data_IF_567407073825
#
_entry.id   IF_567407073825
#
_cell.length_a   1.000
_cell.length_b   1.000
_cell.length_c   1.000
_cell.angle_alpha   90.00
_cell.angle_beta   90.00
_cell.angle_gamma   90.00
#
_symmetry.space_group_name_H-M   'P 1'
#
loop_
_entity.id
_entity.type
_entity.pdbx_description
1 polymer ?
#
# COMPACT_ATOMS: atom_id res chain seq x y z
N UNK A 1 -1.11 36.73 2.83
CA UNK A 1 -1.38 35.13 2.82
C UNK A 1 -0.56 34.25 3.14
N UNK A 2 0.02 33.89 4.18
CA UNK A 2 0.77 32.96 4.22
C UNK A 2 0.94 31.58 3.95
N UNK A 3 0.91 31.44 2.83
CA UNK A 3 0.41 29.73 2.84
C UNK A 3 2.00 29.02 3.24
N UNK A 4 3.16 29.57 3.62
CA UNK A 4 4.09 28.98 4.31
C UNK A 4 3.73 28.91 5.66
N UNK A 5 3.06 29.37 6.56
CA UNK A 5 2.61 28.91 7.85
C UNK A 5 1.75 27.46 8.01
N UNK A 6 0.94 27.10 6.97
CA UNK A 6 0.07 26.26 6.58
C UNK A 6 0.76 25.35 6.45
N UNK A 7 2.15 25.50 5.68
CA UNK A 7 3.01 24.21 5.05
C UNK A 7 3.41 23.50 6.75
N UNK A 8 3.78 23.91 7.50
CA UNK A 8 4.57 23.04 8.73
C UNK A 8 2.79 23.54 9.87
N UNK A 9 1.77 23.30 9.89
CA UNK A 9 0.94 22.91 10.58
C UNK A 9 1.00 21.31 11.09
N UNK A 10 1.71 21.08 12.35
CA UNK A 10 1.75 19.86 13.13
C UNK A 10 0.47 19.00 12.89
N UNK A 11 -0.53 19.84 13.47
CA UNK A 11 -1.64 19.34 13.25
C UNK A 11 -1.93 18.78 11.97
N UNK A 12 -2.27 19.41 11.09
CA UNK A 12 -2.75 18.83 9.65
C UNK A 12 -1.38 17.86 9.10
N UNK A 13 -0.19 17.92 9.58
CA UNK A 13 0.69 16.77 8.89
C UNK A 13 0.24 15.42 10.06
N UNK A 14 -0.24 15.79 11.05
CA UNK A 14 -0.54 14.55 11.72
C UNK A 14 -1.82 13.61 11.48
N UNK A 15 -2.25 14.85 10.86
CA UNK A 15 -3.87 14.21 10.41
C UNK A 15 -3.39 13.42 9.08
N UNK A 16 -2.63 13.76 8.31
CA UNK A 16 -2.08 13.42 6.73
C UNK A 16 -1.51 12.23 7.42
N UNK A 17 -0.56 12.05 8.20
CA UNK A 17 0.19 10.90 8.65
C UNK A 17 -0.70 9.90 9.01
N UNK A 18 -2.10 10.23 9.74
CA UNK A 18 -3.07 8.96 10.34
C UNK A 18 -3.68 8.54 9.01
N UNK A 19 -4.31 9.29 8.22
CA UNK A 19 -4.93 8.99 7.02
C UNK A 19 -4.40 8.31 6.07
N UNK A 20 -2.90 8.76 5.71
CA UNK A 20 -2.04 7.55 4.70
C UNK A 20 -1.62 6.40 5.83
N UNK A 21 -1.72 6.24 7.42
CA UNK A 21 -1.60 5.24 7.77
C UNK A 21 -2.70 4.09 7.80
N UNK A 22 -4.39 4.65 7.50
CA UNK A 22 -4.95 3.86 7.38
C UNK A 22 -5.71 3.58 5.99
N UNK A 23 -5.03 4.55 5.22
CA UNK A 23 -5.12 4.27 3.41
C UNK A 23 -4.33 3.07 3.04
N UNK A 24 -3.26 2.96 3.51
CA UNK A 24 -2.41 1.79 2.82
C UNK A 24 -2.54 0.17 4.00
N UNK A 25 -3.09 0.51 4.93
CA UNK A 25 -3.75 -0.60 5.85
C UNK A 25 -4.86 -1.13 5.09
N UNK A 26 -6.10 -0.28 4.21
CA UNK A 26 -6.67 -1.14 3.79
C UNK A 26 -6.43 -1.43 2.52
N UNK A 27 -4.80 -0.79 1.86
CA UNK A 27 -4.56 -1.34 0.59
C UNK A 27 -3.93 -3.03 0.85
N UNK A 28 -3.35 -3.06 1.77
CA UNK A 28 -2.91 -4.19 2.42
C UNK A 28 -4.17 -4.86 2.50
N UNK A 29 -4.85 -4.95 3.23
CA UNK A 29 -6.09 -5.61 3.70
C UNK A 29 -7.35 -6.39 2.28
N UNK A 30 -7.08 -5.14 1.16
CA UNK A 30 -7.60 -5.98 -0.15
C UNK A 30 -6.51 -6.33 -0.82
N UNK A 31 -5.39 -6.27 -0.97
CA UNK A 31 -4.33 -7.19 -1.69
C UNK A 31 -4.11 -8.52 -1.24
N UNK A 32 -4.57 -8.78 0.45
CA UNK A 32 -4.57 -9.85 0.70
C UNK A 32 -5.55 -10.39 0.60
N UNK A 33 -7.16 -9.90 0.39
CA UNK A 33 -8.54 -10.31 -0.02
C UNK A 33 -8.46 -10.78 -1.66
N UNK A 34 -7.46 -10.20 -2.41
CA UNK A 34 -7.87 -10.79 -3.86
C UNK A 34 -6.44 -11.62 -4.63
N UNK A 35 -5.65 -12.05 -3.05
CA UNK A 35 -4.78 -13.12 -3.43
C UNK A 35 -5.44 -14.29 -2.65
N UNK A 36 -6.44 -14.05 -1.78
CA UNK A 36 -7.07 -15.25 -1.49
C UNK A 36 -8.26 -15.23 -2.80
N UNK A 37 -8.46 -14.61 -3.53
CA UNK A 37 -10.05 -14.60 -4.38
C UNK A 37 -9.01 -15.47 -5.67
N UNK A 38 -8.13 -14.82 -5.82
CA UNK A 38 -6.73 -15.90 -6.90
C UNK A 38 -6.90 -17.05 -6.77
N UNK A 39 -6.39 -17.51 -5.58
CA UNK A 39 -6.31 -19.10 -4.87
C UNK A 39 -7.44 -20.04 -5.35
N UNK A 40 -8.66 -19.14 -4.99
CA UNK A 40 -9.80 -19.93 -5.00
C UNK A 40 -10.36 -19.55 -6.26
N UNK A 41 -9.86 -18.92 -7.41
CA UNK A 41 -10.40 -18.98 -9.05
C UNK A 41 -9.55 -19.92 -9.51
N UNK A 42 -8.47 -20.16 -9.47
CA UNK A 42 -7.33 -20.85 -9.96
C UNK A 42 -7.89 -22.54 -9.08
N UNK A 43 -8.48 -22.79 -8.16
CA UNK A 43 -8.87 -24.11 -7.79
C UNK A 43 -10.32 -24.41 -8.52
N UNK A 44 -11.16 -23.30 -8.68
CA UNK A 44 -12.27 -23.77 -9.05
C UNK A 44 -11.97 -23.91 -10.36
N UNK A 45 -11.25 -22.94 -11.35
CA UNK A 45 -10.98 -23.43 -13.04
C UNK A 45 -10.13 -24.64 -13.01
N UNK A 46 -9.21 -24.96 -12.02
CA UNK A 46 -8.69 -26.31 -12.14
C UNK A 46 -9.76 -27.40 -12.65
N UNK A 47 -10.73 -27.53 -10.95
CA UNK A 47 -11.29 -28.25 -11.00
C UNK A 47 -12.16 -28.29 -12.28
N UNK A 48 -12.70 -26.95 -12.99
CA UNK A 48 -13.69 -26.90 -14.05
C UNK A 48 -12.85 -27.37 -15.58
N UNK A 49 -11.60 -27.32 -15.58
CA UNK A 49 -10.71 -28.11 -16.80
C UNK A 49 -10.58 -29.65 -16.61
N UNK A 50 -10.22 -29.91 -15.16
CA UNK A 50 -10.59 -31.53 -14.61
C UNK A 50 -11.47 -32.21 -15.27
N UNK A 51 -12.72 -31.69 -14.73
CA UNK A 51 -13.79 -32.71 -14.44
C UNK A 51 -15.00 -32.18 -15.27
N UNK A 52 -15.10 -30.94 -15.43
CA UNK A 52 -16.53 -30.22 -16.29
C UNK A 52 -16.20 -30.36 -17.76
N UNK A 53 -14.96 -29.86 -18.40
CA UNK A 53 -15.21 -29.53 -19.74
C UNK A 53 -15.53 -31.26 -20.51
N UNK A 54 -16.05 -31.04 -21.37
CA UNK A 54 -16.49 -32.12 -22.40
C UNK A 54 -15.06 -33.17 -22.40
N UNK A 55 -13.61 -32.29 -22.49
CA UNK A 55 -12.22 -32.78 -22.79
C UNK A 55 -11.41 -32.80 -21.73
N UNK A 56 -11.66 -33.87 -20.61
CA UNK A 56 -11.28 -34.20 -19.39
C UNK A 56 -9.40 -34.30 -19.45
N UNK A 57 -9.04 -32.77 -18.97
CA UNK A 57 -7.18 -32.83 -19.05
C UNK A 57 -7.11 -34.10 -17.91
N UNK A 58 -5.19 -34.48 -18.58
CA UNK A 58 -4.62 -34.68 -17.38
C UNK A 58 -4.52 -33.60 -16.53
N UNK A 59 -4.08 -33.65 -14.98
CA UNK A 59 -3.62 -32.99 -13.71
C UNK A 59 -2.76 -32.23 -14.53
N UNK A 60 -1.42 -32.14 -15.14
CA UNK A 60 -0.72 -30.97 -15.62
C UNK A 60 -1.22 -30.03 -16.38
N UNK A 61 -1.81 -30.43 -17.44
CA UNK A 61 -3.05 -29.56 -18.37
C UNK A 61 -4.09 -29.07 -17.76
N UNK A 62 -4.34 -29.56 -17.13
CA UNK A 62 -5.38 -28.42 -16.07
C UNK A 62 -5.19 -27.32 -15.10
N UNK A 63 -3.94 -27.81 -14.44
CA UNK A 63 -3.30 -26.35 -13.52
C UNK A 63 -2.59 -25.64 -14.76
N UNK A 64 -2.08 -25.89 -16.02
CA UNK A 64 -1.68 -24.82 -17.12
C UNK A 64 -2.47 -24.21 -17.34
N UNK A 65 -3.86 -24.93 -17.35
CA UNK A 65 -5.13 -24.07 -18.43
C UNK A 65 -5.91 -23.09 -17.42
N UNK A 66 -6.25 -23.75 -15.72
CA UNK A 66 -6.35 -22.68 -14.98
C UNK A 66 -5.55 -21.63 -15.08
N UNK A 67 -3.92 -21.70 -14.82
CA UNK A 67 -2.88 -20.02 -14.64
C UNK A 67 -3.60 -19.83 -15.87
N UNK A 68 -3.65 -19.73 -16.90
CA UNK A 68 -3.72 -18.90 -18.42
C UNK A 68 -5.16 -18.34 -18.47
N UNK A 69 -6.07 -19.44 -17.34
CA UNK A 69 -7.71 -18.90 -17.47
C UNK A 69 -8.05 -17.64 -17.82
N UNK A 70 -9.12 -16.39 -18.57
CA UNK A 70 -8.95 -15.48 -18.77
C UNK A 70 -9.88 -14.75 -16.98
N UNK A 71 -10.50 -15.70 -16.58
CA UNK A 71 -11.21 -15.16 -14.93
C UNK A 71 -9.46 -15.08 -14.09
N UNK A 72 -8.55 -15.99 -14.18
CA UNK A 72 -7.40 -15.74 -13.72
C UNK A 72 -6.61 -14.76 -13.81
N UNK A 73 -6.23 -14.61 -15.03
CA UNK A 73 -5.84 -13.48 -15.65
C UNK A 73 -6.37 -11.53 -15.09
N UNK A 74 -7.44 -12.08 -15.31
CA UNK A 74 -8.09 -10.76 -14.45
C UNK A 74 -8.08 -10.33 -12.82
N UNK A 75 -8.20 -11.87 -12.10
CA UNK A 75 -7.34 -11.38 -10.61
C UNK A 75 -6.09 -10.83 -10.01
N UNK A 76 -5.44 -11.72 -11.39
CA UNK A 76 -3.77 -11.00 -11.63
C UNK A 76 -3.81 -9.90 -11.85
N UNK A 77 -4.47 -9.13 -12.98
CA UNK A 77 -4.38 -7.58 -13.21
C UNK A 77 -4.62 -7.03 -12.43
N UNK A 78 -6.07 -7.57 -11.31
CA UNK A 78 -6.31 -6.27 -10.20
C UNK A 78 -5.48 -6.77 -9.20
N UNK A 79 -4.42 -7.63 -8.73
CA UNK A 79 -3.25 -7.41 -7.39
C UNK A 79 -2.41 -6.92 -8.29
N UNK A 80 -1.82 -6.67 -9.29
CA UNK A 80 -0.99 -5.68 -10.11
C UNK A 80 -1.05 -4.58 -10.35
N UNK A 81 -2.01 -4.10 -9.75
CA UNK A 81 -2.80 -2.78 -9.64
C UNK A 81 -2.79 -2.27 -8.20
N UNK A 82 -3.09 -3.54 -7.35
CA UNK A 82 -3.51 -3.36 -5.92
C UNK A 82 -2.41 -3.25 -5.09
N UNK A 83 -0.99 -4.05 -5.93
CA UNK A 83 0.31 -4.01 -5.37
C UNK A 83 1.03 -2.29 -5.92
N UNK A 84 0.58 -1.42 -6.89
CA UNK A 84 1.07 -0.98 -7.40
C UNK A 84 0.65 0.51 -6.20
N UNK A 85 -0.79 0.21 -6.27
CA UNK A 85 -1.53 1.40 -4.92
C UNK A 85 -1.04 0.98 -3.53
N UNK A 86 -0.85 0.01 -3.39
CA UNK A 86 -0.13 -0.38 -2.07
C UNK A 86 1.30 0.28 -1.19
N UNK A 87 2.28 -0.05 -2.46
CA UNK A 87 3.63 0.78 -3.05
C UNK A 87 3.42 2.27 -2.79
N UNK A 88 2.32 2.61 -3.38
CA UNK A 88 2.50 4.05 -3.79
C UNK A 88 1.92 4.75 -2.73
N UNK A 89 0.94 4.07 -1.74
CA UNK A 89 0.76 4.66 -0.23
C UNK A 89 1.96 4.82 0.93
N UNK A 90 2.58 3.84 0.49
CA UNK A 90 3.31 3.45 1.50
C UNK A 90 4.67 4.43 1.35
N UNK A 91 5.01 4.87 0.11
CA UNK A 91 6.13 6.18 -0.14
C UNK A 91 5.47 7.34 0.14
N UNK A 92 4.05 7.63 0.14
CA UNK A 92 3.60 8.84 0.51
C UNK A 92 3.52 8.59 2.47
N UNK A 93 3.30 7.59 3.01
CA UNK A 93 3.39 7.49 4.27
C UNK A 93 5.30 7.26 4.55
N UNK A 94 5.77 6.90 3.90
CA UNK A 94 7.20 7.81 4.04
C UNK A 94 7.55 8.89 3.94
N UNK A 95 7.04 9.61 2.87
CA UNK A 95 7.37 11.64 3.03
C UNK A 95 6.83 11.78 3.91
N UNK A 96 5.77 11.42 4.40
CA UNK A 96 4.98 12.21 5.92
C UNK A 96 5.90 12.11 7.38
N UNK A 97 6.17 10.66 7.16
CA UNK A 97 7.26 10.36 8.36
C UNK A 97 8.61 10.94 8.75
N UNK A 98 8.95 11.48 6.94
CA UNK A 98 10.32 12.10 6.81
C UNK A 98 10.12 13.53 7.52
N UNK A 99 8.80 14.30 6.73
CA UNK A 99 8.71 15.27 7.24
C UNK A 99 8.55 15.67 8.81
N UNK A 100 7.41 14.57 9.30
CA UNK A 100 7.89 14.86 10.96
C UNK A 100 8.84 14.68 11.68
N UNK A 101 9.94 13.91 11.08
CA UNK A 101 11.32 13.74 11.31
C UNK A 101 12.21 15.08 11.28
N UNK A 102 12.30 16.05 9.88
CA UNK A 102 12.58 16.67 9.90
C UNK A 102 12.09 18.34 10.72
N UNK A 103 10.98 18.28 10.77
CA UNK A 103 10.47 19.00 12.35
C UNK A 103 10.28 18.80 13.13
N UNK A 104 10.87 17.89 13.83
CA UNK A 104 11.24 17.35 15.25
C UNK A 104 12.46 18.22 15.39
N UNK A 105 14.09 17.39 14.31
CA UNK A 105 14.94 18.30 14.53
C UNK A 105 14.85 19.95 14.04
N UNK A 106 14.54 20.18 13.55
CA UNK A 106 14.09 22.02 13.07
C UNK A 106 13.95 22.08 15.00
N UNK A 107 12.51 21.51 15.22
CA UNK A 107 12.32 22.25 16.56
C UNK A 107 13.26 22.24 17.69
N UNK A 108 14.26 20.73 17.62
CA UNK A 108 15.54 20.82 18.69
C UNK A 108 16.52 21.61 18.66
N UNK A 109 16.72 21.66 17.19
CA UNK A 109 17.92 22.75 16.88
C UNK A 109 17.62 24.14 17.45
N UNK A 110 16.23 24.70 16.74
CA UNK A 110 15.57 26.13 17.47
C UNK A 110 15.59 26.10 19.03
N UNK A 111 15.31 25.28 19.71
CA UNK A 111 15.57 25.71 21.46
C UNK A 111 16.82 25.05 21.96
N UNK A 112 17.58 24.25 21.05
CA UNK A 112 19.03 24.89 21.29
C UNK A 112 19.82 25.80 21.60
N UNK A 113 19.55 26.53 19.99
CA UNK A 113 19.91 28.17 19.85
C UNK A 113 19.17 28.99 21.02
N UNK A 114 18.03 28.86 21.26
CA UNK A 114 17.56 29.90 22.16
C UNK A 114 18.39 29.62 23.51
N UNK A 115 18.45 28.47 23.74
CA UNK A 115 18.85 28.28 25.39
C UNK A 115 20.28 28.72 24.99
N UNK A 116 21.49 28.75 24.18
CA UNK A 116 22.68 29.29 24.29
C UNK A 116 22.47 30.89 23.97
N UNK A 117 21.25 31.12 23.30
CA UNK A 117 21.15 32.82 23.46
C UNK A 117 20.80 33.48 24.73
N UNK A 118 20.08 32.88 25.43
CA UNK A 118 19.99 32.79 26.84
C UNK A 118 21.20 32.88 27.81
N UNK A 119 22.00 32.14 27.41
CA UNK A 119 23.33 31.93 28.13
C UNK A 119 24.62 33.18 27.96
N UNK A 120 24.24 33.85 26.67
CA UNK A 120 25.13 34.75 26.25
C UNK A 120 24.26 36.38 26.67
N UNK A 121 23.38 36.30 26.98
CA UNK A 121 22.74 37.87 27.77
C UNK A 121 22.75 37.78 28.63
#
# INVERSE_FOLDING_TARGET
MDKGIKKYDPHAIADAKMNAMINHKEAKRMLKKLTRMLDKKIASRFLHYRFLTNEKHAVKDAEAKAKIDPEVQEIEIQIDEAEKLENELFAELDRIETKLELMADSNATARAEMKLGGFVT
#
